data_IF_726575838122
#
_entry.id   IF_726575838122
#
_cell.length_a   1.000
_cell.length_b   1.000
_cell.length_c   1.000
_cell.angle_alpha   90.00
_cell.angle_beta   90.00
_cell.angle_gamma   90.00
#
_symmetry.space_group_name_H-M   'P 1'
#
loop_
_entity.id
_entity.type
_entity.pdbx_description
1 polymer ?
#
# COMPACT_ATOMS: atom_id res chain seq x y z
N UNK A 1 0.61 -16.49 -5.20
CA UNK A 1 1.04 -16.38 -4.07
C UNK A 1 0.51 -15.77 -3.12
N UNK A 2 0.39 -16.07 -1.65
CA UNK A 2 -0.95 -15.61 -0.46
C UNK A 2 0.20 -15.84 0.50
N UNK A 3 0.66 -14.65 1.38
CA UNK A 3 1.30 -14.60 2.19
C UNK A 3 0.29 -14.89 3.89
N UNK A 4 0.57 -15.78 4.34
CA UNK A 4 -0.12 -16.00 5.86
C UNK A 4 0.19 -15.26 7.19
N UNK A 5 1.41 -15.37 7.11
CA UNK A 5 2.34 -14.62 8.29
C UNK A 5 4.15 -14.87 7.82
N UNK A 6 4.74 -14.00 8.67
CA UNK A 6 6.18 -14.11 8.92
C UNK A 6 6.78 -15.27 9.58
N UNK A 7 7.78 -15.09 9.77
CA UNK A 7 8.59 -15.82 11.19
C UNK A 7 9.21 -14.82 12.01
N UNK A 8 8.67 -13.61 12.10
CA UNK A 8 9.74 -12.43 13.35
C UNK A 8 8.32 -12.27 14.15
N UNK A 9 8.85 -12.32 15.44
CA UNK A 9 7.75 -11.93 16.29
C UNK A 9 7.88 -10.52 15.93
N UNK A 10 6.79 -9.51 17.09
CA UNK A 10 6.70 -8.52 17.39
C UNK A 10 6.12 -8.03 19.13
N UNK A 11 7.03 -7.59 19.75
CA UNK A 11 7.20 -7.12 20.74
C UNK A 11 6.02 -6.42 21.44
N UNK A 12 5.80 -5.41 20.29
CA UNK A 12 4.63 -4.06 21.00
C UNK A 12 3.59 -4.47 20.08
N UNK A 13 2.48 -3.92 20.41
CA UNK A 13 1.21 -3.90 20.04
C UNK A 13 1.22 -2.27 18.59
N UNK A 14 0.94 -2.76 17.55
CA UNK A 14 0.58 -2.32 16.52
C UNK A 14 -0.26 -1.19 16.28
N UNK A 15 -0.21 -0.25 16.71
CA UNK A 15 -1.33 0.99 16.89
C UNK A 15 -1.96 1.69 16.37
N UNK A 16 -0.29 1.64 15.12
CA UNK A 16 -0.77 3.22 14.13
C UNK A 16 -0.65 2.01 12.78
N UNK A 17 -0.24 0.76 12.80
CA UNK A 17 -0.48 -0.12 11.81
C UNK A 17 -2.18 -0.63 11.85
N UNK A 18 -2.90 -0.80 13.12
CA UNK A 18 -4.06 -1.04 13.29
C UNK A 18 -4.86 0.13 12.82
N UNK A 19 -4.49 1.10 13.59
CA UNK A 19 -5.20 2.39 12.92
C UNK A 19 -5.66 3.05 11.74
N UNK A 20 -3.99 2.68 10.81
CA UNK A 20 -4.00 2.98 9.12
C UNK A 20 -5.14 1.52 8.56
N UNK A 21 -5.06 0.23 9.06
CA UNK A 21 -5.70 -0.47 8.33
C UNK A 21 -6.89 -0.23 8.66
N UNK A 22 -7.97 -0.31 10.22
CA UNK A 22 -8.93 0.44 10.04
C UNK A 22 -9.57 1.97 9.32
N UNK A 23 -8.69 3.13 9.05
CA UNK A 23 -8.89 3.88 8.47
C UNK A 23 -8.98 3.61 6.70
N UNK A 24 -8.11 2.66 6.46
CA UNK A 24 -8.54 2.42 4.82
C UNK A 24 -10.00 1.60 4.90
N UNK A 25 -10.65 1.02 6.22
CA UNK A 25 -11.58 -0.13 5.46
C UNK A 25 -13.11 0.80 5.71
N UNK A 26 -12.51 1.50 6.48
CA UNK A 26 -13.60 3.20 7.40
C UNK A 26 -14.00 3.75 5.23
N UNK A 27 -12.82 4.01 4.64
CA UNK A 27 -12.86 5.33 3.71
C UNK A 27 -13.73 4.08 2.44
N UNK A 28 -13.09 3.10 2.82
CA UNK A 28 -13.73 1.97 1.67
C UNK A 28 -15.28 1.74 2.04
N UNK A 29 -15.77 1.55 2.73
CA UNK A 29 -16.98 1.26 3.74
C UNK A 29 -17.77 2.72 2.97
N UNK A 30 -17.35 3.37 3.03
CA UNK A 30 -17.43 5.10 2.45
C UNK A 30 -17.69 5.40 1.35
N UNK A 31 -16.41 4.39 0.49
CA UNK A 31 -16.41 4.26 -1.06
C UNK A 31 -17.94 3.56 -1.56
N UNK A 32 -17.76 2.42 -1.10
CA UNK A 32 -19.46 1.31 -1.19
C UNK A 32 -20.81 2.25 -0.83
N UNK A 33 -20.82 2.80 0.12
CA UNK A 33 -21.80 3.73 0.17
C UNK A 33 -21.95 4.62 -0.70
N UNK A 34 -21.66 5.38 -1.73
CA UNK A 34 -21.43 6.24 -2.98
C UNK A 34 -22.33 5.58 -3.94
N UNK A 35 -21.81 4.51 -4.36
CA UNK A 35 -22.51 4.04 -5.42
C UNK A 35 -22.45 4.22 -6.39
N UNK A 36 -23.33 4.99 -7.53
CA UNK A 36 -23.05 5.49 -8.91
C UNK A 36 -22.41 6.44 -8.50
N UNK A 37 -22.50 7.19 -7.53
CA UNK A 37 -21.27 8.45 -7.18
C UNK A 37 -20.27 7.98 -6.84
N UNK A 38 -19.47 7.13 -6.96
CA UNK A 38 -17.93 6.99 -6.67
C UNK A 38 -16.85 7.09 -7.65
N UNK A 39 -17.37 7.22 -9.27
CA UNK A 39 -16.01 7.83 -9.80
C UNK A 39 -16.52 9.13 -10.10
N UNK A 40 -17.45 9.56 -9.86
CA UNK A 40 -17.18 11.28 -9.92
C UNK A 40 -16.41 12.25 -8.85
N UNK A 41 -16.34 11.21 -7.58
CA UNK A 41 -16.15 11.67 -5.64
C UNK A 41 -14.51 11.39 -6.22
N UNK A 42 -14.17 9.98 -6.42
CA UNK A 42 -12.85 9.92 -6.51
C UNK A 42 -12.34 10.64 -7.52
N UNK A 43 -12.87 11.06 -8.56
CA UNK A 43 -11.95 11.81 -9.66
C UNK A 43 -12.04 13.46 -9.09
N UNK A 44 -12.52 14.08 -8.28
CA UNK A 44 -12.59 15.26 -7.37
C UNK A 44 -11.58 14.97 -6.40
N UNK A 45 -11.34 14.02 -5.72
CA UNK A 45 -11.08 14.18 -4.46
C UNK A 45 -9.42 13.00 -4.51
N UNK A 46 -9.10 12.52 -5.42
CA UNK A 46 -7.98 11.86 -5.80
C UNK A 46 -7.15 12.49 -6.21
N UNK A 47 -5.90 12.42 -6.64
CA UNK A 47 -4.82 13.18 -7.09
C UNK A 47 -4.38 12.51 -8.63
N UNK A 48 -4.76 13.46 -9.69
CA UNK A 48 -4.71 12.95 -10.83
C UNK A 48 -2.86 13.85 -11.30
N UNK A 49 -2.38 13.24 -12.05
CA UNK A 49 -1.00 13.65 -12.45
C UNK A 49 -1.03 14.49 -13.37
N UNK A 50 -1.39 14.57 -14.49
CA UNK A 50 -1.77 15.91 -15.26
C UNK A 50 -2.59 17.15 -14.64
N UNK A 51 -3.67 17.36 -13.67
CA UNK A 51 -4.06 18.35 -12.51
C UNK A 51 -2.52 18.64 -11.69
N UNK A 52 -2.31 17.62 -11.20
CA UNK A 52 -0.83 17.86 -10.20
C UNK A 52 0.10 18.88 -10.75
N UNK A 53 0.42 18.20 -11.57
CA UNK A 53 1.63 18.98 -12.99
C UNK A 53 0.92 20.63 -13.67
N UNK A 54 0.03 20.59 -13.81
CA UNK A 54 -0.77 22.01 -14.69
C UNK A 54 -1.18 22.75 -13.48
N UNK A 55 -1.70 22.19 -12.32
CA UNK A 55 -2.07 23.55 -10.85
C UNK A 55 -0.57 23.88 -10.06
N UNK A 56 0.08 22.55 -10.12
CA UNK A 56 1.63 22.86 -9.05
C UNK A 56 1.26 21.74 -7.70
N UNK A 57 1.89 22.13 -6.89
CA UNK A 57 2.18 21.86 -5.83
C UNK A 57 1.41 22.80 -4.95
N UNK A 58 -0.03 22.87 -5.39
CA UNK A 58 -0.86 23.19 -3.71
C UNK A 58 -1.40 22.50 -2.84
N UNK A 59 -1.66 23.33 -1.47
CA UNK A 59 -2.59 22.53 -0.43
C UNK A 59 -3.15 21.79 -0.24
N UNK A 60 -4.40 22.41 -1.83
CA UNK A 60 -4.84 21.01 -2.30
C UNK A 60 -4.92 19.78 -2.85
N UNK A 61 -3.52 19.78 -3.40
CA UNK A 61 -3.00 18.78 -4.37
C UNK A 61 -2.53 17.73 -3.17
N UNK A 62 -1.67 18.45 -2.17
CA UNK A 62 -1.58 17.63 -1.18
C UNK A 62 -2.36 17.19 -0.56
N UNK A 63 -3.42 17.35 -0.18
CA UNK A 63 -4.96 16.97 0.70
C UNK A 63 -5.25 15.59 -0.72
N UNK A 64 -5.64 16.13 -1.67
CA UNK A 64 -5.68 15.04 -2.53
C UNK A 64 -4.68 13.93 -3.07
N UNK A 65 -3.78 14.22 -2.54
CA UNK A 65 -2.27 13.16 -2.83
C UNK A 65 -2.23 12.14 -1.45
N UNK A 66 -2.82 12.65 -0.12
CA UNK A 66 -3.38 11.70 0.72
C UNK A 66 -4.43 11.09 0.85
N UNK A 67 -6.09 11.80 0.55
CA UNK A 67 -6.69 10.60 0.25
C UNK A 67 -6.66 9.99 -0.70
N UNK A 68 -5.77 9.93 -1.86
CA UNK A 68 -5.05 8.89 -2.64
C UNK A 68 -5.14 7.59 -2.01
N UNK A 69 -4.12 7.59 -1.01
CA UNK A 69 -3.56 6.26 -0.23
C UNK A 69 -4.34 6.09 0.44
N UNK A 70 -5.46 6.26 0.83
CA UNK A 70 -6.94 5.28 1.49
C UNK A 70 -7.76 5.19 0.09
N UNK A 71 -8.16 5.39 -1.04
CA UNK A 71 -9.07 5.55 -2.05
C UNK A 71 -8.37 3.71 -2.34
N UNK A 72 -9.45 2.78 -2.55
CA UNK A 72 -9.63 1.33 -3.23
C UNK A 72 -10.30 1.16 -4.44
N UNK A 73 -9.83 0.80 -5.52
CA UNK A 73 -10.43 0.57 -6.85
C UNK A 73 -11.37 -0.73 -6.94
N UNK A 74 -11.53 -1.81 -5.73
CA UNK A 74 -12.22 -2.54 -5.41
C UNK A 74 -11.66 -3.96 -4.13
N UNK A 75 -12.45 -4.40 -4.17
CA UNK A 75 -12.03 -5.52 -2.49
C UNK A 75 -10.89 -6.30 -2.58
N UNK A 76 -10.51 -6.48 -4.09
CA UNK A 76 -9.28 -7.52 -4.22
C UNK A 76 -7.76 -6.44 -3.77
N UNK A 77 -7.89 -5.45 -4.37
CA UNK A 77 -7.62 -4.33 -4.34
C UNK A 77 -7.26 -4.14 -2.70
N UNK A 78 -8.38 -3.59 -1.32
CA UNK A 78 -7.92 -3.33 -0.67
C UNK A 78 -7.46 -4.32 0.23
N UNK A 79 -7.83 -5.63 0.37
CA UNK A 79 -7.73 -6.93 0.71
C UNK A 79 -6.70 -7.37 0.96
N UNK A 80 -5.60 -7.22 -0.62
CA UNK A 80 -4.46 -7.52 -0.74
C UNK A 80 -3.47 -6.26 -0.14
N UNK A 81 -4.20 -4.91 0.30
CA UNK A 81 -3.21 -3.73 0.68
C UNK A 81 -2.94 -4.24 2.36
N UNK A 82 -3.95 -4.58 2.39
CA UNK A 82 -4.69 -4.48 4.49
C UNK A 82 -4.29 -5.95 4.82
N UNK A 83 -4.11 -6.69 3.70
CA UNK A 83 -2.84 -7.88 4.25
C UNK A 83 -1.58 -8.09 4.45
N UNK A 84 -1.06 -7.32 3.24
CA UNK A 84 0.29 -7.08 3.31
C UNK A 84 0.44 -5.82 4.76
N UNK A 85 0.25 -4.76 5.06
CA UNK A 85 0.01 -4.21 5.86
C UNK A 85 -0.14 -5.16 7.73
N UNK A 86 -0.93 -5.61 7.41
CA UNK A 86 -1.20 -6.60 8.64
C UNK A 86 0.01 -7.72 8.52
N UNK A 87 0.90 -8.17 7.71
CA UNK A 87 1.73 -9.34 8.07
C UNK A 87 3.23 -8.28 8.45
N UNK A 88 3.54 -7.70 7.55
CA UNK A 88 4.89 -7.04 7.65
C UNK A 88 4.80 -5.35 8.40
N UNK A 89 3.37 -4.55 8.74
CA UNK A 89 3.70 -3.64 9.12
C UNK A 89 3.75 -3.40 10.84
N UNK A 90 3.61 -4.46 11.29
CA UNK A 90 3.43 -4.74 12.98
C UNK A 90 5.07 -4.91 13.38
N UNK A 91 5.82 -5.44 12.47
CA UNK A 91 7.50 -5.65 12.87
C UNK A 91 8.00 -4.48 12.39
N UNK A 92 7.58 -3.70 11.34
CA UNK A 92 8.46 -2.44 10.83
C UNK A 92 7.79 -0.90 12.14
N UNK A 93 6.59 -1.38 12.59
CA UNK A 93 6.41 -0.26 13.86
C UNK A 93 7.45 -0.58 14.81
N UNK A 94 7.13 -2.08 15.51
CA UNK A 94 7.83 -2.35 16.78
C UNK A 94 9.37 -2.56 16.16
N UNK A 95 9.94 -1.97 15.42
CA UNK A 95 11.23 -1.69 15.34
C UNK A 95 11.64 0.02 15.23
N UNK A 96 10.84 1.20 14.49
CA UNK A 96 10.53 2.35 14.16
C UNK A 96 10.05 3.44 15.57
N UNK A 97 9.00 2.29 16.07
CA UNK A 97 8.10 2.70 17.21
C UNK A 97 6.81 3.78 16.42
N UNK A 98 5.59 4.06 17.22
CA UNK A 98 4.50 4.15 16.42
C UNK A 98 4.65 5.61 15.50
N UNK A 99 5.33 6.67 16.47
CA UNK A 99 4.93 7.96 15.57
C UNK A 99 6.26 8.08 14.30
N UNK A 100 7.59 7.20 14.51
CA UNK A 100 8.27 7.33 13.16
C UNK A 100 7.30 6.45 12.22
N UNK A 101 7.05 5.07 12.65
CA UNK A 101 6.14 4.58 11.14
C UNK A 101 5.11 5.50 10.73
N UNK A 102 4.42 5.73 11.41
CA UNK A 102 3.11 6.79 10.76
C UNK A 102 4.09 7.70 9.78
N UNK A 103 4.52 8.87 10.31
CA UNK A 103 5.54 9.50 9.14
C UNK A 103 6.33 8.67 8.12
N UNK A 104 6.93 7.78 8.71
CA UNK A 104 7.11 7.15 7.85
C UNK A 104 6.68 6.14 6.51
N UNK A 105 5.51 5.98 6.78
CA UNK A 105 4.31 5.53 6.22
C UNK A 105 3.35 6.65 5.35
N UNK A 106 3.51 8.10 5.59
CA UNK A 106 3.02 8.85 5.03
C UNK A 106 4.34 9.24 4.02
N UNK A 107 5.48 9.92 4.41
CA UNK A 107 6.69 10.36 3.38
C UNK A 107 6.61 8.60 2.32
N UNK A 108 6.86 7.60 2.95
CA UNK A 108 7.11 7.10 1.22
C UNK A 108 5.61 6.81 0.28
N UNK A 109 4.36 7.32 1.13
CA UNK A 109 2.85 7.32 0.50
C UNK A 109 3.67 8.63 -0.58
N UNK A 110 3.47 9.54 -0.01
CA UNK A 110 3.94 10.66 -1.23
C UNK A 110 5.40 10.39 -2.06
N UNK A 111 6.18 10.27 -1.78
CA UNK A 111 7.33 9.99 -2.59
C UNK A 111 6.69 8.42 -3.76
N UNK A 112 6.22 8.03 -3.55
CA UNK A 112 5.15 6.70 -4.13
C UNK A 112 4.41 7.75 -5.47
N UNK A 113 3.58 8.05 -4.70
CA UNK A 113 2.88 9.70 -5.60
C UNK A 113 3.18 10.58 -6.56
N UNK A 114 4.63 10.95 -6.25
CA UNK A 114 5.50 12.14 -6.70
C UNK A 114 6.33 10.98 -8.04
N UNK A 115 6.93 9.70 -7.29
CA UNK A 115 7.41 9.13 -8.59
C UNK A 115 6.45 8.63 -9.76
N UNK A 116 5.21 8.46 -9.31
CA UNK A 116 4.25 7.89 -10.76
C UNK A 116 3.56 9.73 -11.22
N UNK A 117 3.29 10.55 -10.46
CA UNK A 117 3.36 11.79 -11.29
C UNK A 117 4.58 11.86 -12.65
N UNK A 118 5.77 11.93 -11.82
CA UNK A 118 6.87 12.68 -12.63
C UNK A 118 6.79 10.91 -13.66
N UNK A 119 6.46 9.88 -13.43
CA UNK A 119 6.65 8.99 -14.73
C UNK A 119 5.49 9.22 -15.76
N UNK A 120 4.71 9.62 -15.36
CA UNK A 120 2.95 9.53 -16.15
C UNK A 120 2.43 10.58 -16.15
N UNK A 121 2.96 12.37 -16.45
CA UNK A 121 2.64 13.46 -15.83
C UNK A 121 1.13 13.74 -16.91
N UNK A 122 1.32 13.61 -17.91
CA UNK A 122 0.27 13.32 -18.77
C UNK A 122 -1.00 12.40 -18.37
N UNK A 123 -1.16 11.73 -17.28
CA UNK A 123 -2.06 10.34 -17.23
C UNK A 123 -3.53 11.10 -16.73
N UNK A 124 -4.60 11.02 -17.21
CA UNK A 124 -5.74 11.37 -16.46
C UNK A 124 -6.60 11.20 -15.68
N UNK A 125 -5.72 9.44 -15.44
CA UNK A 125 -6.19 8.45 -14.56
C UNK A 125 -6.02 8.74 -12.80
N UNK A 126 -7.08 8.81 -12.12
CA UNK A 126 -6.55 9.56 -10.60
C UNK A 126 -6.14 8.13 -9.90
N UNK A 127 -5.11 8.50 -9.06
CA UNK A 127 -4.37 7.26 -8.48
C UNK A 127 -5.51 7.05 -7.20
N UNK A 128 -5.25 5.28 -6.83
CA UNK A 128 -6.06 5.10 -5.86
C UNK A 128 -5.10 3.96 -4.88
N UNK A 129 -4.88 3.79 -4.18
CA UNK A 129 -4.18 2.58 -3.23
C UNK A 129 -3.05 3.39 -2.11
N UNK A 130 -3.02 2.20 -1.32
CA UNK A 130 -2.48 2.40 -0.15
C UNK A 130 -1.01 1.65 -0.38
N UNK A 131 -0.75 0.48 -1.70
CA UNK A 131 0.46 0.26 -2.48
C UNK A 131 1.47 1.07 -2.42
N UNK A 132 1.53 2.55 -2.76
CA UNK A 132 2.63 3.12 -2.49
C UNK A 132 3.30 3.42 -1.31
N UNK A 133 2.74 3.60 -0.21
CA UNK A 133 3.08 3.38 1.36
C UNK A 133 3.57 2.19 1.85
N UNK A 134 2.78 1.09 1.14
CA UNK A 134 3.24 -0.36 1.61
C UNK A 134 4.06 -0.15 1.19
N UNK A 135 4.65 -0.22 -0.48
CA UNK A 135 6.20 -0.17 -0.85
C UNK A 135 6.81 -0.18 0.42
N UNK A 136 6.97 1.91 0.78
CA UNK A 136 7.91 1.55 1.62
C UNK A 136 8.24 0.54 2.72
N UNK A 137 6.88 0.23 3.40
CA UNK A 137 6.81 -0.18 4.59
C UNK A 137 7.83 -2.27 4.20
N UNK A 138 7.38 -2.65 3.31
CA UNK A 138 8.03 -3.96 2.84
C UNK A 138 9.57 -3.54 2.65
N UNK A 139 9.54 -2.53 1.90
CA UNK A 139 11.26 -1.98 1.88
C UNK A 139 12.03 -1.99 2.74
N UNK A 140 11.60 -1.32 4.22
CA UNK A 140 11.77 -1.04 5.74
C UNK A 140 11.77 -2.79 5.81
N UNK A 141 11.33 -3.31 5.82
CA UNK A 141 10.88 -4.48 6.22
C UNK A 141 12.10 -5.03 5.88
N UNK A 142 12.32 -5.58 4.74
CA UNK A 142 13.59 -6.16 4.29
C UNK A 142 14.88 -5.55 4.46
N UNK A 143 15.05 -4.17 5.01
CA UNK A 143 16.55 -4.14 5.35
C UNK A 143 16.56 -4.27 6.92
N UNK A 144 15.49 -4.00 7.72
CA UNK A 144 15.39 -4.57 9.18
C UNK A 144 15.50 -6.25 9.08
N UNK A 145 15.05 -6.80 8.39
CA UNK A 145 14.68 -8.30 8.81
C UNK A 145 15.23 -9.11 7.15
N UNK A 146 16.67 -9.19 7.03
CA UNK A 146 17.05 -9.70 5.70
C UNK A 146 17.24 -10.76 5.60
N UNK A 147 16.95 -11.83 6.73
CA UNK A 147 16.93 -13.43 6.78
C UNK A 147 15.59 -13.80 7.03
N UNK A 148 14.23 -12.80 7.26
CA UNK A 148 13.20 -13.10 7.41
C UNK A 148 12.71 -14.37 6.42
N UNK A 149 11.39 -14.88 6.49
CA UNK A 149 10.76 -15.68 6.28
C UNK A 149 9.25 -15.75 5.94
N UNK A 150 8.83 -15.80 4.76
CA UNK A 150 7.49 -15.62 4.82
C UNK A 150 6.27 -17.13 4.59
N UNK A 151 5.56 -17.66 5.55
CA UNK A 151 5.08 -18.74 5.33
C UNK A 151 4.00 -18.69 4.13
N UNK A 152 3.83 -19.19 3.25
CA UNK A 152 3.34 -18.75 2.22
C UNK A 152 2.63 -19.47 1.28
N UNK A 153 1.09 -19.79 1.06
CA UNK A 153 0.36 -20.07 0.33
C UNK A 153 0.44 -20.31 -0.72
N UNK A 154 0.85 -21.65 -1.73
CA UNK A 154 1.59 -21.15 -3.25
C UNK A 154 0.59 -22.23 -3.89
N UNK A 155 0.55 -21.88 -5.08
CA UNK A 155 -0.55 -22.77 -6.23
C UNK A 155 0.27 -22.87 -7.34
N UNK A 156 0.56 -24.37 -7.35
CA UNK A 156 1.72 -24.95 -8.48
C UNK A 156 0.57 -26.04 -9.17
N UNK A 157 0.04 -25.84 -10.15
CA UNK A 157 -0.91 -26.59 -11.27
C UNK A 157 -2.24 -26.90 -9.98
N UNK A 158 -2.56 -28.24 -9.61
CA UNK A 158 -3.48 -28.41 -9.20
C UNK A 158 -3.54 -28.67 -7.91
N UNK A 159 -1.70 -28.25 -7.05
CA UNK A 159 -1.50 -28.86 -5.60
C UNK A 159 -1.46 -27.37 -5.27
N UNK A 160 -2.12 -27.36 -3.99
CA UNK A 160 -1.51 -26.58 -3.05
C UNK A 160 -0.94 -27.05 -1.80
N UNK A 161 0.01 -25.87 -1.58
CA UNK A 161 1.31 -26.14 -0.35
C UNK A 161 1.74 -24.75 0.05
N UNK A 162 2.02 -24.75 1.38
CA UNK A 162 2.34 -24.18 2.13
C UNK A 162 3.75 -24.00 2.99
N UNK A 163 4.16 -23.42 2.57
CA UNK A 163 6.34 -23.24 2.31
C UNK A 163 6.47 -21.97 3.16
N UNK A 164 7.75 -21.91 3.49
CA UNK A 164 8.15 -20.82 4.18
C UNK A 164 9.39 -20.58 2.94
N UNK A 165 9.24 -19.22 2.22
CA UNK A 165 9.64 -18.34 1.16
C UNK A 165 10.65 -17.53 1.75
N UNK A 166 11.92 -17.62 1.47
CA UNK A 166 12.69 -16.23 2.16
C UNK A 166 11.89 -14.67 1.45
N UNK A 167 12.13 -13.89 2.67
CA UNK A 167 11.50 -12.48 2.30
C UNK A 167 11.53 -11.71 1.72
N UNK A 168 13.02 -12.01 1.03
CA UNK A 168 13.64 -10.74 -0.35
C UNK A 168 13.10 -11.82 -1.57
N UNK A 169 12.54 -13.18 -1.63
CA UNK A 169 12.11 -13.73 -2.98
C UNK A 169 10.84 -13.16 -3.13
N UNK A 170 9.87 -13.13 -2.15
CA UNK A 170 8.75 -13.03 -1.82
C UNK A 170 8.58 -12.05 -2.19
N UNK A 171 9.26 -10.85 -1.84
CA UNK A 171 8.76 -9.33 -1.84
C UNK A 171 9.14 -8.81 -2.91
N UNK A 172 10.83 -9.55 -3.22
CA UNK A 172 10.84 -8.99 -4.93
C UNK A 172 10.28 -9.65 -6.19
N UNK A 173 9.19 -10.40 -5.72
CA UNK A 173 8.21 -10.90 -7.07
C UNK A 173 7.27 -9.67 -6.51
N UNK A 174 6.72 -9.53 -5.72
CA UNK A 174 5.39 -8.55 -5.70
C UNK A 174 5.83 -7.52 -6.12
N UNK A 175 7.32 -6.72 -5.47
CA UNK A 175 7.73 -5.87 -5.96
C UNK A 175 7.85 -5.67 -8.08
N UNK A 176 8.81 -6.91 -8.13
CA UNK A 176 8.20 -6.72 -9.84
C UNK A 176 6.77 -6.90 -10.32
N UNK A 177 5.64 -7.32 -9.94
CA UNK A 177 4.56 -7.59 -10.07
C UNK A 177 3.69 -6.18 -10.00
N UNK A 178 3.89 -5.62 -8.85
CA UNK A 178 3.44 -4.14 -8.65
C UNK A 178 3.89 -3.04 -9.97
N UNK A 179 5.07 -3.05 -10.00
CA UNK A 179 5.69 -2.07 -11.44
C UNK A 179 5.09 -2.68 -12.51
N UNK A 180 5.19 -3.79 -13.04
CA UNK A 180 4.45 -4.18 -14.07
C UNK A 180 2.53 -3.95 -14.15
N UNK A 181 1.80 -3.84 -12.90
CA UNK A 181 0.75 -3.68 -12.88
C UNK A 181 0.59 -1.80 -12.80
N UNK A 182 1.17 -1.12 -12.59
CA UNK A 182 1.48 0.32 -12.60
C UNK A 182 1.58 0.87 -13.49
N UNK A 183 2.42 0.03 -14.92
CA UNK A 183 2.64 0.40 -15.71
C UNK A 183 1.24 0.50 -16.71
N UNK A 184 0.32 -0.47 -16.59
CA UNK A 184 -0.80 -0.91 -17.35
C UNK A 184 -1.82 0.13 -16.95
#
# INVERSE_FOLDING_TARGET
MIPLRDDIPSNTFPIVNYILIAANLAVFAFELSLGRSLDQYIFTHAAIPVQVVSEGFTAGQFVKMTATMFFHGGWLHLLSNMLYLWIFGDNVEDRMGHFRFLVFYLLTGYLATFAHIFSFPESTIPLVGASGAIAGVLGAYLVLFPQARVLTLVFIFIFIQVIYIPALVFLGIWFVLQLLSGTA
#
